data_IF_765701020833
#
_entry.id   IF_765701020833
#
_cell.length_a   1.000
_cell.length_b   1.000
_cell.length_c   1.000
_cell.angle_alpha   90.00
_cell.angle_beta   90.00
_cell.angle_gamma   90.00
#
_symmetry.space_group_name_H-M   'P 1'
#
loop_
_entity.id
_entity.type
_entity.pdbx_description
1 polymer ?
#
# COMPACT_ATOMS: atom_id res chain seq x y z
N UNK A 1 7.08 -3.87 -9.86
CA UNK A 1 6.88 -3.35 -8.43
C UNK A 1 7.32 -4.73 -7.78
N UNK A 2 8.58 -4.85 -7.11
CA UNK A 2 8.99 -6.51 -6.57
C UNK A 2 8.72 -6.07 -4.62
N UNK A 3 7.53 -6.21 -4.73
CA UNK A 3 7.23 -6.10 -3.08
C UNK A 3 6.78 -7.50 -2.72
N UNK A 4 6.72 -8.17 -1.66
CA UNK A 4 6.67 -9.17 -1.63
C UNK A 4 5.31 -9.49 -0.70
N UNK A 5 4.51 -10.50 -1.10
CA UNK A 5 3.06 -10.41 -0.84
C UNK A 5 2.90 -9.96 0.64
N UNK A 6 3.42 -10.61 1.91
CA UNK A 6 3.50 -10.36 2.67
C UNK A 6 3.99 -9.07 3.34
N UNK A 7 4.43 -8.23 2.47
CA UNK A 7 4.57 -6.67 2.99
C UNK A 7 3.63 -6.16 2.14
N UNK A 8 2.83 -6.33 1.69
CA UNK A 8 1.55 -5.66 1.04
C UNK A 8 0.54 -5.97 2.59
N UNK A 9 0.44 -7.31 2.47
CA UNK A 9 -0.49 -7.76 3.62
C UNK A 9 -0.29 -6.71 4.81
N UNK A 10 0.90 -6.38 5.72
CA UNK A 10 0.99 -6.04 6.29
C UNK A 10 0.95 -4.35 6.72
N UNK A 11 1.17 -3.77 5.30
CA UNK A 11 0.55 -2.41 5.05
C UNK A 11 -1.09 -2.48 5.00
N UNK A 12 -1.19 -3.29 4.39
CA UNK A 12 -3.00 -3.40 4.41
C UNK A 12 -3.28 -3.55 6.02
N UNK A 13 -2.76 -4.50 6.65
CA UNK A 13 -3.24 -4.48 8.46
C UNK A 13 -2.80 -3.35 9.13
N UNK A 14 -1.56 -2.69 8.96
CA UNK A 14 -1.45 -1.69 9.55
C UNK A 14 -2.34 -0.02 9.18
N UNK A 15 -2.99 -0.33 8.17
CA UNK A 15 -3.89 0.60 7.92
C UNK A 15 -3.16 1.46 6.72
N UNK A 16 -2.03 1.87 6.44
CA UNK A 16 -0.98 2.13 6.02
C UNK A 16 -1.47 1.82 4.17
N UNK A 17 -1.91 1.00 3.53
CA UNK A 17 -2.59 0.93 2.36
C UNK A 17 -3.77 0.67 2.69
N UNK A 18 -4.70 1.24 2.13
CA UNK A 18 -6.33 1.29 2.01
C UNK A 18 -6.45 0.09 0.51
N UNK A 19 -7.30 -0.94 1.08
CA UNK A 19 -8.08 -1.53 0.28
C UNK A 19 -9.14 -2.03 0.21
N UNK A 20 -10.06 -2.76 -0.35
CA UNK A 20 -11.11 -3.19 -0.72
C UNK A 20 -11.31 -5.13 -0.59
N UNK A 21 -12.06 -5.59 0.08
CA UNK A 21 -12.51 -7.03 -0.13
C UNK A 21 -13.32 -6.95 -1.74
N UNK A 22 -12.90 -8.07 -2.27
CA UNK A 22 -13.98 -8.33 -3.42
C UNK A 22 -13.92 -9.29 -3.71
N UNK A 23 -15.08 -10.25 -3.10
CA UNK A 23 -15.17 -11.89 -3.32
C UNK A 23 -13.91 -12.17 -2.57
N UNK A 24 -13.51 -13.31 -3.19
CA UNK A 24 -12.10 -14.01 -2.75
C UNK A 24 -10.58 -12.64 -2.04
N UNK A 25 -10.93 -11.75 -2.79
CA UNK A 25 -9.27 -11.30 -2.99
C UNK A 25 -9.33 -9.89 -2.96
N UNK A 26 -8.56 -9.20 -2.43
CA UNK A 26 -8.56 -7.46 -1.52
C UNK A 26 -7.45 -6.78 -3.09
N UNK A 27 -8.02 -5.97 -3.36
CA UNK A 27 -7.72 -5.18 -3.99
C UNK A 27 -7.75 -3.52 -3.81
N UNK A 28 -6.53 -2.91 -4.32
CA UNK A 28 -6.02 -1.87 -3.82
C UNK A 28 -6.25 -1.02 -4.84
N UNK A 29 -7.18 -0.14 -4.48
CA UNK A 29 -7.51 1.03 -5.83
C UNK A 29 -5.60 1.92 -6.34
N UNK A 30 -5.81 1.84 -7.57
CA UNK A 30 -4.49 3.31 -8.53
C UNK A 30 -4.26 4.34 -7.58
N UNK A 31 -5.22 4.92 -7.16
CA UNK A 31 -5.64 6.30 -6.13
C UNK A 31 -4.59 5.71 -4.74
N UNK A 32 -4.76 4.65 -4.27
CA UNK A 32 -4.49 4.34 -3.19
C UNK A 32 -2.77 4.07 -3.10
N UNK A 33 -2.02 3.01 -4.17
CA UNK A 33 -0.77 2.93 -4.38
C UNK A 33 -0.40 4.31 -4.83
N UNK A 34 -0.75 5.74 -5.74
CA UNK A 34 -0.31 6.91 -5.79
C UNK A 34 -0.03 7.71 -4.57
N UNK A 35 -0.99 7.33 -3.92
CA UNK A 35 -0.71 7.71 -2.30
C UNK A 35 0.33 7.52 -2.02
N UNK A 36 0.40 6.35 -1.01
CA UNK A 36 0.99 5.79 -0.91
C UNK A 36 2.61 6.02 -1.19
N UNK A 37 3.13 6.12 -2.50
CA UNK A 37 4.48 6.29 -3.23
C UNK A 37 4.45 7.63 -2.91
N UNK A 38 3.43 8.52 -3.20
CA UNK A 38 3.80 9.91 -2.83
C UNK A 38 4.28 10.39 -1.19
N UNK A 39 3.40 9.37 -0.33
CA UNK A 39 3.78 9.25 1.52
C UNK A 39 5.10 8.88 1.75
N UNK A 40 5.24 8.11 0.83
CA UNK A 40 7.16 7.51 1.03
C UNK A 40 7.84 8.27 0.12
N UNK A 41 7.68 8.79 -0.41
CA UNK A 41 8.07 9.93 -1.50
C UNK A 41 9.06 11.07 -0.58
N UNK A 42 7.74 11.32 -0.04
CA UNK A 42 7.69 13.24 1.19
C UNK A 42 8.31 12.41 2.12
N UNK A 43 7.79 11.62 2.99
CA UNK A 43 8.77 11.08 4.44
C UNK A 43 9.76 10.28 3.92
N UNK A 44 10.56 9.86 2.68
CA UNK A 44 11.74 9.30 2.37
C UNK A 44 12.72 10.51 2.53
N UNK A 45 12.31 11.53 1.86
CA UNK A 45 13.36 12.57 2.03
C UNK A 45 14.05 13.27 3.62
N UNK A 46 14.27 12.30 4.58
CA UNK A 46 14.93 12.64 5.34
C UNK A 46 15.95 11.18 6.17
N UNK A 47 16.42 11.10 5.22
CA UNK A 47 17.75 9.95 6.38
C UNK A 47 18.81 9.77 4.84
#
# INVERSE_FOLDING_TARGET
MSVGKSTVFALITSGELRSVKVGRRRLISEAAIREFIQKVDNGGSAA
#
